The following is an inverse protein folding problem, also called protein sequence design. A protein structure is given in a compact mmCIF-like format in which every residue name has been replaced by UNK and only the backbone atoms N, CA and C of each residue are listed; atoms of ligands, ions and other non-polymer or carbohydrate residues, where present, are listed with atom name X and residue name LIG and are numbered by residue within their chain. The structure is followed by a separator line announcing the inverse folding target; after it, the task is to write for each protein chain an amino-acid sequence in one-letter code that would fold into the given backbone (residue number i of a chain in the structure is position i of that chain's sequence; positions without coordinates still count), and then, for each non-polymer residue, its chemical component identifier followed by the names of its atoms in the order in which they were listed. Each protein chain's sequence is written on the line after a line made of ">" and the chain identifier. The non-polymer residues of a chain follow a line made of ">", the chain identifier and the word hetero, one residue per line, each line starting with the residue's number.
data_IF_516081816543
#
_entry.id   IF_516081816543
#
_cell.length_a   1.000
_cell.length_b   1.000
_cell.length_c   1.000
_cell.angle_alpha   90.00
_cell.angle_beta   90.00
_cell.angle_gamma   90.00
#
_symmetry.space_group_name_H-M   'P 1'
#
loop_
_entity.id
_entity.type
_entity.pdbx_description
1 polymer ?
#
# COMPACT_ATOMS: atom_id res chain seq x y z
N UNK A 1 19.79 -8.64 47.46
CA UNK A 1 18.97 -8.53 46.14
C UNK A 1 19.40 -8.09 44.65
N UNK A 2 18.89 -9.08 44.01
CA UNK A 2 19.64 -9.09 42.40
C UNK A 2 18.54 -8.38 41.18
N UNK A 3 19.45 -7.76 40.76
CA UNK A 3 18.33 -6.62 39.61
C UNK A 3 18.82 -7.81 38.38
N UNK A 4 17.91 -8.44 38.10
CA UNK A 4 18.07 -8.74 36.35
C UNK A 4 18.39 -7.78 35.64
N UNK A 5 19.05 -7.75 34.76
CA UNK A 5 18.89 -7.11 33.28
C UNK A 5 18.24 -6.96 32.47
N UNK A 6 16.78 -6.27 32.14
CA UNK A 6 15.82 -6.70 30.88
C UNK A 6 16.43 -6.45 29.66
N UNK A 7 16.57 -7.64 28.83
CA UNK A 7 17.64 -7.55 27.53
C UNK A 7 16.22 -6.86 26.53
N UNK A 8 15.76 -5.82 26.14
CA UNK A 8 14.64 -5.33 25.16
C UNK A 8 15.58 -6.09 23.86
N UNK A 9 14.65 -7.03 23.20
CA UNK A 9 14.84 -7.68 21.90
C UNK A 9 14.18 -6.17 21.06
N UNK A 10 15.37 -5.91 20.56
CA UNK A 10 14.82 -4.84 19.26
C UNK A 10 14.89 -5.41 17.78
N UNK A 11 13.80 -6.19 17.77
CA UNK A 11 13.61 -6.38 16.06
C UNK A 11 14.05 -5.74 15.28
N UNK A 12 15.05 -5.09 14.70
CA UNK A 12 15.61 -4.22 13.58
C UNK A 12 14.57 -4.84 12.29
N UNK A 13 13.96 -4.47 11.66
CA UNK A 13 13.14 -4.34 10.27
C UNK A 13 14.18 -4.77 9.71
N UNK A 14 13.67 -5.80 8.84
CA UNK A 14 14.65 -6.55 7.43
C UNK A 14 15.40 -5.02 6.59
N UNK A 15 16.82 -5.23 6.96
CA UNK A 15 17.19 -4.22 5.59
C UNK A 15 17.15 -4.75 4.70
N UNK A 16 16.47 -3.78 4.20
CA UNK A 16 16.47 -4.21 2.54
C UNK A 16 15.08 -3.54 2.09
N UNK A 17 13.97 -3.46 3.01
CA UNK A 17 12.90 -2.44 2.32
C UNK A 17 13.37 -1.09 2.30
N UNK A 18 13.61 -0.25 1.11
CA UNK A 18 13.88 0.91 1.18
C UNK A 18 12.83 1.66 2.14
N UNK A 19 13.10 2.64 2.87
CA UNK A 19 12.37 3.24 3.84
C UNK A 19 11.26 3.91 3.57
N UNK A 20 10.07 3.55 3.72
CA UNK A 20 9.10 4.13 2.91
C UNK A 20 8.95 5.34 3.69
N UNK A 21 8.85 6.42 2.22
CA UNK A 21 8.19 7.73 2.50
C UNK A 21 7.04 7.87 3.22
N UNK A 22 7.14 8.43 4.51
CA UNK A 22 6.16 9.14 5.44
C UNK A 22 4.95 10.19 4.41
N UNK A 23 5.02 10.57 3.51
CA UNK A 23 4.51 11.07 2.70
C UNK A 23 4.03 10.46 1.61
N UNK A 24 2.85 9.64 1.71
CA UNK A 24 1.99 9.45 0.16
C UNK A 24 0.79 10.03 0.35
N UNK A 25 -0.35 9.79 -0.98
CA UNK A 25 -1.24 10.68 -1.00
C UNK A 25 -2.36 9.16 -1.77
N UNK A 26 -3.77 9.28 -1.43
CA UNK A 26 -4.80 8.34 -2.19
C UNK A 26 -5.61 8.97 -3.42
N UNK A 27 -5.58 8.66 -4.30
CA UNK A 27 -5.87 9.34 -5.54
C UNK A 27 -5.90 8.85 -6.73
N UNK A 28 -6.80 8.68 -7.41
CA UNK A 28 -6.73 8.05 -8.69
C UNK A 28 -6.37 9.33 -9.48
N UNK A 29 -5.35 9.14 -10.13
CA UNK A 29 -5.07 9.89 -11.48
C UNK A 29 -5.33 9.67 -12.68
N UNK A 30 -6.45 10.84 -13.62
CA UNK A 30 -6.56 10.57 -14.81
C UNK A 30 -5.24 10.97 -15.55
N UNK A 31 -4.16 12.07 -15.17
CA UNK A 31 -3.12 12.44 -15.93
C UNK A 31 -1.81 12.18 -14.99
N UNK A 32 -0.58 12.12 -16.24
CA UNK A 32 0.53 11.61 -15.77
C UNK A 32 1.38 13.18 -14.96
N UNK A 33 0.59 14.04 -15.61
CA UNK A 33 0.78 15.62 -15.10
C UNK A 33 0.82 15.94 -13.70
N UNK A 34 -0.91 15.50 -13.16
CA UNK A 34 -1.18 15.60 -12.13
C UNK A 34 -0.03 14.51 -10.70
N UNK A 35 0.54 13.20 -11.47
CA UNK A 35 1.04 11.98 -10.82
C UNK A 35 2.37 12.93 -10.41
N UNK A 36 3.25 13.53 -11.82
CA UNK A 36 4.26 14.18 -11.60
C UNK A 36 4.51 15.58 -11.23
N UNK A 37 3.71 16.30 -10.81
CA UNK A 37 3.71 17.50 -9.95
C UNK A 37 3.75 16.92 -8.28
N UNK A 38 3.79 15.47 -7.75
CA UNK A 38 4.14 15.15 -6.47
C UNK A 38 5.44 14.48 -6.22
N UNK A 39 6.15 15.70 -6.43
CA UNK A 39 7.56 15.63 -6.28
C UNK A 39 8.13 15.27 -4.38
N UNK A 40 7.30 15.16 -3.67
CA UNK A 40 7.53 15.15 -2.28
C UNK A 40 6.83 13.71 -1.86
N UNK A 41 5.75 12.71 -2.32
CA UNK A 41 5.63 12.07 -2.24
C UNK A 41 6.15 10.73 -2.50
N UNK A 42 6.58 9.84 -1.84
CA UNK A 42 7.06 8.65 -1.99
C UNK A 42 6.21 7.45 -2.65
N UNK A 43 5.25 7.57 -2.41
CA UNK A 43 4.32 6.60 -2.90
C UNK A 43 2.63 7.40 -2.84
N UNK A 44 1.81 6.46 -3.48
CA UNK A 44 0.19 6.55 -3.61
C UNK A 44 -0.14 5.32 -3.82
N UNK A 45 -1.74 5.52 -3.78
CA UNK A 45 -2.78 3.98 -4.35
C UNK A 45 -3.83 5.13 -4.45
N UNK A 46 -4.69 4.30 -5.30
CA UNK A 46 -6.20 4.63 -6.19
C UNK A 46 -7.29 3.64 -6.09
N UNK A 47 -7.13 3.18 -4.59
CA UNK A 47 -8.36 1.90 -4.11
C UNK A 47 -8.52 0.46 -4.83
N UNK A 48 -7.90 0.46 -5.87
CA UNK A 48 -7.22 -0.59 -6.76
C UNK A 48 -6.39 -1.26 -6.23
N UNK A 49 -6.00 -2.38 -6.93
CA UNK A 49 -5.06 -3.29 -6.68
C UNK A 49 -3.44 -3.49 -7.77
N UNK A 50 -4.25 -2.40 -8.85
CA UNK A 50 -3.11 -2.30 -9.65
C UNK A 50 -2.96 -0.53 -10.11
N UNK A 51 -1.85 -0.38 -10.68
CA UNK A 51 -2.03 1.61 -11.66
C UNK A 51 -2.52 1.30 -13.05
N UNK A 52 -2.74 2.02 -13.59
CA UNK A 52 -2.36 2.07 -14.87
C UNK A 52 -1.05 1.88 -15.71
N UNK A 53 -0.75 0.90 -16.82
CA UNK A 53 0.12 0.90 -17.12
C UNK A 53 1.02 2.03 -17.39
N UNK A 54 0.68 3.22 -17.77
CA UNK A 54 1.66 4.63 -17.66
C UNK A 54 2.07 5.66 -16.56
N UNK A 55 0.47 5.10 -15.79
CA UNK A 55 0.89 5.43 -14.07
C UNK A 55 1.73 4.67 -13.24
N UNK A 56 1.53 3.40 -13.81
CA UNK A 56 2.56 2.62 -13.13
C UNK A 56 4.19 2.50 -13.46
N UNK A 57 4.17 2.70 -15.16
CA UNK A 57 5.75 3.15 -15.36
C UNK A 57 6.62 4.36 -15.17
N UNK A 58 5.58 5.41 -14.79
CA UNK A 58 5.80 6.39 -14.42
C UNK A 58 6.30 6.81 -13.11
N UNK A 59 5.84 5.75 -12.11
CA UNK A 59 5.84 5.36 -10.47
C UNK A 59 7.50 5.36 -10.43
N UNK A 60 7.56 3.61 -11.11
CA UNK A 60 8.93 2.96 -11.22
C UNK A 60 10.31 4.02 -11.66
N UNK A 61 9.78 4.95 -12.47
CA UNK A 61 11.09 5.73 -13.41
C UNK A 61 11.11 6.94 -12.40
N UNK A 62 10.24 7.13 -11.51
CA UNK A 62 10.21 8.42 -10.77
C UNK A 62 10.71 8.05 -9.24
N UNK A 63 11.25 6.70 -9.18
CA UNK A 63 11.36 5.95 -7.89
C UNK A 63 10.37 6.24 -6.46
N UNK A 64 9.32 6.34 -7.13
CA UNK A 64 8.00 6.08 -5.96
C UNK A 64 7.45 4.72 -6.17
N UNK A 65 6.80 4.72 -5.24
CA UNK A 65 5.77 3.21 -4.92
C UNK A 65 4.54 3.51 -5.05
N UNK A 66 3.95 2.70 -6.16
CA UNK A 66 2.33 2.14 -5.62
C UNK A 66 2.34 1.07 -4.77
N UNK A 67 0.72 1.41 -4.16
CA UNK A 67 0.84 0.95 -3.06
C UNK A 67 -0.97 -0.33 -3.69
N UNK A 68 -1.20 -1.05 -3.83
CA UNK A 68 -2.59 -1.77 -4.17
C UNK A 68 -3.40 -2.13 -2.88
N UNK A 69 -4.62 -2.20 -3.26
CA UNK A 69 -5.31 -2.00 -2.29
C UNK A 69 -6.60 -3.46 -2.77
N UNK A 70 -6.80 -4.26 -1.56
CA UNK A 70 -8.08 -4.82 -1.91
C UNK A 70 -9.06 -4.18 -1.23
N UNK A 71 -9.85 -4.10 -2.01
CA UNK A 71 -11.04 -3.26 -1.45
C UNK A 71 -11.87 -3.36 -0.14
N UNK A 72 -12.07 -4.56 -1.14
CA UNK A 72 -13.11 -5.71 -0.38
C UNK A 72 -13.37 -7.11 -0.81
N UNK A 73 -14.21 -8.22 -0.56
CA UNK A 73 -13.84 -9.51 -0.90
C UNK A 73 -13.93 -10.05 -2.03
N UNK A 74 -14.27 -8.94 -3.42
CA UNK A 74 -14.32 -9.06 -4.64
C UNK A 74 -13.12 -9.83 -5.59
N UNK A 75 -12.96 -10.96 -5.90
CA UNK A 75 -11.74 -11.68 -6.34
C UNK A 75 -10.79 -11.33 -5.67
N UNK A 76 -10.68 -12.21 -4.42
CA UNK A 76 -9.98 -12.43 -3.34
C UNK A 76 -9.36 -13.50 -3.76
N UNK A 77 -9.73 -14.67 -4.70
CA UNK A 77 -8.80 -15.42 -4.84
C UNK A 77 -8.01 -15.60 -5.88
N UNK A 78 -8.00 -14.39 -7.06
CA UNK A 78 -7.37 -13.93 -7.88
C UNK A 78 -6.29 -12.75 -7.62
N UNK A 79 -6.23 -12.34 -5.92
CA UNK A 79 -5.37 -11.39 -5.84
C UNK A 79 -4.08 -11.26 -6.36
N UNK A 80 -3.41 -12.44 -5.83
CA UNK A 80 -2.08 -13.08 -6.71
C UNK A 80 -1.93 -12.06 -7.83
N UNK A 81 -2.78 -12.44 -8.75
CA UNK A 81 -2.98 -12.20 -10.72
C UNK A 81 -3.07 -11.15 -10.36
N UNK A 82 -3.56 -10.13 -10.06
CA UNK A 82 -4.41 -8.67 -10.30
C UNK A 82 -3.40 -7.67 -9.58
N UNK A 83 -2.31 -7.95 -8.36
CA UNK A 83 -2.07 -7.39 -8.12
C UNK A 83 -0.76 -6.70 -8.75
N UNK A 84 -0.42 -5.24 -8.51
CA UNK A 84 1.19 -5.06 -9.59
C UNK A 84 2.43 -5.26 -8.95
N UNK A 85 3.09 -5.94 -9.73
CA UNK A 85 4.06 -7.09 -9.73
C UNK A 85 5.05 -6.34 -9.24
N UNK A 86 5.10 -5.20 -8.80
CA UNK A 86 6.40 -4.17 -8.72
C UNK A 86 5.84 -3.75 -6.73
N UNK A 87 4.68 -4.32 -6.11
CA UNK A 87 3.98 -3.34 -5.28
C UNK A 87 5.00 -4.77 -4.66
N UNK A 88 5.45 -3.89 -2.99
CA UNK A 88 6.00 -4.42 -2.18
C UNK A 88 4.87 -4.51 -0.53
N UNK A 89 3.88 -3.34 -0.88
CA UNK A 89 2.90 -3.32 0.23
C UNK A 89 1.39 -3.38 -0.56
N UNK A 90 0.57 -3.71 0.34
CA UNK A 90 -0.86 -3.96 0.36
C UNK A 90 -1.88 -3.52 1.12
N UNK A 91 -2.67 -2.52 0.69
CA UNK A 91 -3.97 -2.30 1.70
C UNK A 91 -5.06 -3.07 1.77
N UNK A 92 -5.54 -3.79 2.71
CA UNK A 92 -6.69 -4.42 3.24
C UNK A 92 -7.53 -3.57 2.80
N UNK A 93 -9.05 -4.41 3.19
CA UNK A 93 -10.20 -3.86 3.30
C UNK A 93 -10.62 -2.56 3.55
N UNK A 94 -11.33 -1.74 2.59
CA UNK A 94 -11.91 -0.19 2.93
C UNK A 94 -12.38 -0.09 3.55
N UNK A 95 -12.64 0.78 4.61
CA UNK A 95 -13.69 0.74 5.43
C UNK A 95 -14.79 -0.44 5.96
N UNK A 96 -14.10 -1.30 6.42
CA UNK A 96 -14.86 -2.99 6.23
C UNK A 96 -16.26 -2.39 7.20
N UNK A 97 -16.45 -1.36 7.75
CA UNK A 97 -17.60 -1.06 9.15
C UNK A 97 -18.67 -0.19 8.48
N UNK A 98 -18.17 0.23 7.11
CA UNK A 98 -19.03 1.28 6.58
C UNK A 98 -20.21 1.00 5.42
N UNK A 99 -21.51 0.88 5.62
CA UNK A 99 -22.58 0.41 4.38
C UNK A 99 -22.20 0.65 2.82
N UNK A 100 -21.64 1.55 2.56
CA UNK A 100 -21.51 1.93 1.29
C UNK A 100 -20.14 1.57 0.96
N UNK A 101 -19.05 1.39 1.46
CA UNK A 101 -17.70 0.74 1.14
C UNK A 101 -17.48 -0.68 1.39
N UNK A 102 -16.52 -1.43 1.76
CA UNK A 102 -16.26 -3.04 1.78
C UNK A 102 -17.47 -3.54 2.47
N UNK A 103 -18.63 -3.09 3.31
CA UNK A 103 -19.01 -3.83 3.97
C UNK A 103 -19.07 -4.96 4.30
N UNK A 104 -17.61 -4.82 5.16
CA UNK A 104 -17.82 -6.09 5.89
C UNK A 104 -17.57 -6.62 7.17
N UNK A 105 -18.85 -7.80 7.93
CA UNK A 105 -18.48 -8.19 9.01
C UNK A 105 -17.20 -8.60 9.47
N UNK A 106 -17.20 -8.67 10.99
CA UNK A 106 -15.56 -9.35 11.38
C UNK A 106 -15.72 -10.86 11.27
N UNK A 107 -16.96 -11.37 10.90
CA UNK A 107 -16.69 -12.70 10.65
C UNK A 107 -16.46 -13.32 8.93
N UNK A 108 -16.51 -11.81 8.71
CA UNK A 108 -15.72 -12.06 6.96
C UNK A 108 -14.40 -11.50 6.60
N UNK A 109 -13.67 -11.07 7.54
CA UNK A 109 -12.19 -10.59 7.90
C UNK A 109 -11.29 -11.82 8.04
#
# INVERSE_FOLDING_TARGET
>A
MLVLPLVHLELAAPSGVPAFSARGTGWNFDTLADLASLKTMGWWYNWGTSPTPDTGRYTLEAGMQFVGMQWGQWNIDDLDKLLWPEASVLLGFNEPNHPEQANLLTAQL
#
